data_IF_935733436294
#
_entry.id   IF_935733436294
#
_cell.length_a   1.000
_cell.length_b   1.000
_cell.length_c   1.000
_cell.angle_alpha   90.00
_cell.angle_beta   90.00
_cell.angle_gamma   90.00
#
_symmetry.space_group_name_H-M   'P 1'
#
loop_
_entity.id
_entity.type
_entity.pdbx_description
1 polymer ?
#
# COMPACT_ATOMS: atom_id res chain seq x y z
N UNK A 1 -3.46 8.41 2.45
CA UNK A 1 -3.08 7.20 1.52
C UNK A 1 -3.05 5.88 2.55
N UNK A 2 -3.02 4.85 1.92
CA UNK A 2 -2.85 3.26 2.77
C UNK A 2 -2.21 2.75 1.36
N UNK A 3 -0.91 2.09 2.30
CA UNK A 3 -0.18 1.29 0.81
C UNK A 3 -0.54 0.04 1.15
N UNK A 4 -0.85 -0.81 -0.04
CA UNK A 4 -1.13 -1.80 -0.17
C UNK A 4 -0.23 -2.99 -0.38
N UNK A 5 0.72 -3.75 0.40
CA UNK A 5 1.11 -4.11 0.26
C UNK A 5 0.83 -5.81 -0.49
N UNK A 6 1.81 -5.93 -1.80
CA UNK A 6 1.74 -7.08 -2.80
C UNK A 6 1.92 -8.10 -1.90
N UNK A 7 1.88 -9.35 -2.48
CA UNK A 7 2.03 -11.16 -1.94
C UNK A 7 2.14 -11.95 -3.31
N UNK A 8 2.32 -12.68 -3.34
CA UNK A 8 2.76 -13.83 -4.68
C UNK A 8 1.79 -13.90 -5.26
N UNK A 9 1.99 -14.05 -6.52
CA UNK A 9 0.79 -13.92 -7.69
C UNK A 9 1.15 -15.31 -8.50
N UNK A 10 0.47 -16.32 -8.91
CA UNK A 10 0.83 -17.60 -9.54
C UNK A 10 0.48 -17.49 -10.78
N UNK A 11 1.25 -17.41 -12.35
CA UNK A 11 0.94 -16.55 -13.17
C UNK A 11 0.39 -15.27 -13.23
N UNK A 12 -0.85 -14.84 -13.72
CA UNK A 12 -2.37 -14.14 -13.39
C UNK A 12 -2.77 -14.11 -12.06
N UNK A 13 -2.90 -15.07 -11.66
CA UNK A 13 -3.62 -15.36 -10.46
C UNK A 13 -3.61 -14.73 -8.80
N UNK A 14 -4.09 -14.38 -8.36
CA UNK A 14 -3.71 -13.56 -6.94
C UNK A 14 -3.54 -14.99 -5.81
N UNK A 15 -2.71 -14.60 -4.87
CA UNK A 15 -3.01 -16.05 -4.29
C UNK A 15 -3.23 -15.57 -2.84
N UNK A 16 -4.26 -16.28 -1.89
CA UNK A 16 -5.13 -16.44 -1.04
C UNK A 16 -4.87 -15.23 0.27
N UNK A 17 -3.58 -15.72 0.50
CA UNK A 17 -2.95 -14.28 0.93
C UNK A 17 -3.01 -13.06 0.65
N UNK A 18 -2.80 -12.69 -0.69
CA UNK A 18 -3.02 -11.35 -1.44
C UNK A 18 -4.76 -11.01 -1.58
N UNK A 19 -5.65 -12.04 -1.69
CA UNK A 19 -6.55 -12.00 -2.15
C UNK A 19 -7.56 -11.18 -0.57
N UNK A 20 -7.17 -11.54 0.97
CA UNK A 20 -7.47 -11.32 1.98
C UNK A 20 -6.78 -9.86 2.52
N UNK A 21 -5.58 -9.46 1.88
CA UNK A 21 -4.91 -8.29 2.24
C UNK A 21 -6.29 -7.30 1.12
N UNK A 22 -6.43 -7.58 -0.03
CA UNK A 22 -7.41 -6.67 -1.15
C UNK A 22 -8.74 -6.63 -0.68
N UNK A 23 -9.48 -7.85 -0.32
CA UNK A 23 -10.95 -8.00 0.84
C UNK A 23 -10.85 -7.03 2.02
N UNK A 24 -9.82 -6.60 2.71
CA UNK A 24 -9.44 -5.98 3.74
C UNK A 24 -9.52 -4.47 3.51
N UNK A 25 -9.04 -4.17 2.45
CA UNK A 25 -8.61 -3.20 1.37
C UNK A 25 -10.23 -1.98 0.61
N UNK A 26 -10.86 -3.33 0.48
CA UNK A 26 -12.57 -2.90 -0.24
C UNK A 26 -13.08 -2.67 1.09
N UNK A 27 -13.05 -3.55 2.55
CA UNK A 27 -13.43 -2.57 3.47
C UNK A 27 -12.88 -1.47 4.41
N UNK A 28 -11.63 -1.10 3.91
CA UNK A 28 -11.43 -0.49 4.41
C UNK A 28 -11.71 1.05 3.60
N UNK A 29 -11.94 0.89 2.21
CA UNK A 29 -12.19 1.83 1.71
C UNK A 29 -13.55 1.68 1.34
N UNK A 30 -14.30 1.05 1.77
CA UNK A 30 -15.69 1.64 2.32
C UNK A 30 -15.96 2.60 3.38
N UNK A 31 -15.28 2.16 4.33
CA UNK A 31 -15.09 2.70 5.64
C UNK A 31 -14.47 4.12 5.80
N UNK A 32 -13.38 3.99 5.03
CA UNK A 32 -12.99 5.79 4.59
C UNK A 32 -12.77 5.93 3.11
N UNK A 33 -14.04 6.58 2.57
CA UNK A 33 -14.14 6.67 1.24
C UNK A 33 -13.31 7.23 0.28
N UNK A 34 -12.73 8.19 1.25
CA UNK A 34 -11.37 9.68 0.85
C UNK A 34 -9.89 8.90 0.60
N UNK A 35 -10.05 7.70 1.11
CA UNK A 35 -8.69 7.11 1.11
C UNK A 35 -8.75 6.74 -0.42
N UNK A 36 -6.77 7.23 -0.91
CA UNK A 36 -6.19 5.96 -1.92
C UNK A 36 -5.29 5.18 -2.21
N UNK A 37 -5.65 4.33 -1.96
CA UNK A 37 -4.89 3.04 -2.16
C UNK A 37 -3.72 2.79 -3.36
N UNK A 38 -2.10 2.82 -2.56
CA UNK A 38 -1.05 2.79 -3.33
C UNK A 38 -0.93 1.27 -3.50
N UNK A 39 -0.98 0.54 -4.68
CA UNK A 39 -0.79 -1.12 -4.54
C UNK A 39 0.50 -1.25 -4.99
N UNK A 40 1.51 -1.51 -4.24
CA UNK A 40 3.09 -1.91 -3.95
C UNK A 40 3.30 -3.37 -4.03
N UNK A 41 4.25 -3.79 -5.52
CA UNK A 41 4.33 -4.72 -5.54
C UNK A 41 4.92 -5.07 -7.19
N UNK A 42 6.24 -5.20 -7.27
CA UNK A 42 6.81 -5.93 -8.58
C UNK A 42 6.38 -7.29 -9.08
N UNK A 43 7.10 -7.73 -10.50
CA UNK A 43 6.99 -8.45 -10.64
C UNK A 43 8.00 -9.54 -10.18
N UNK A 44 7.44 -10.74 -9.80
CA UNK A 44 8.21 -12.00 -9.11
C UNK A 44 8.55 -12.67 -9.68
N UNK A 45 9.61 -13.53 -9.33
CA UNK A 45 10.00 -15.15 -10.49
C UNK A 45 8.71 -15.64 -10.95
N UNK A 46 8.29 -16.28 -11.93
CA UNK A 46 7.55 -17.29 -12.29
C UNK A 46 5.94 -16.53 -12.32
N UNK A 47 5.67 -15.10 -12.11
CA UNK A 47 4.75 -14.22 -12.33
C UNK A 47 4.70 -13.73 -13.98
N UNK A 48 3.25 -14.07 -14.08
CA UNK A 48 3.36 -13.29 -15.10
C UNK A 48 2.86 -11.64 -15.80
N UNK A 49 2.09 -11.28 -14.59
CA UNK A 49 1.90 -9.78 -14.29
C UNK A 49 2.61 -9.12 -12.88
N UNK A 50 2.64 -8.43 -12.17
CA UNK A 50 3.51 -7.65 -11.45
C UNK A 50 2.39 -7.74 -10.00
N UNK A 51 2.47 -7.61 -8.86
CA UNK A 51 1.81 -7.78 -7.89
C UNK A 51 0.65 -6.51 -7.70
N UNK A 52 1.23 -5.12 -7.75
CA UNK A 52 0.64 -4.32 -7.86
C UNK A 52 -0.63 -4.19 -9.55
N UNK A 53 -0.15 -5.05 -10.66
CA UNK A 53 -0.99 -5.20 -11.01
C UNK A 53 -2.47 -5.96 -11.18
N UNK A 54 -2.07 -6.98 -10.60
CA UNK A 54 -3.22 -7.84 -10.56
C UNK A 54 -3.92 -7.29 -9.22
N UNK A 55 -3.43 -6.86 -8.11
CA UNK A 55 -4.34 -5.80 -7.16
C UNK A 55 -5.25 -5.07 -7.69
N UNK A 56 -4.76 -4.33 -8.81
CA UNK A 56 -5.53 -3.51 -9.63
C UNK A 56 -6.71 -3.75 -10.22
N UNK A 57 -6.10 -4.86 -10.80
CA UNK A 57 -7.62 -5.80 -11.58
C UNK A 57 -8.87 -6.05 -10.40
N UNK A 58 -8.01 -6.98 -10.06
CA UNK A 58 -9.02 -7.15 -8.88
C UNK A 58 -10.12 -5.95 -7.91
N UNK A 59 -9.28 -4.73 -7.35
CA UNK A 59 -9.71 -3.96 -6.83
C UNK A 59 -10.59 -3.08 -8.01
N UNK A 60 -10.39 -3.00 -9.21
CA UNK A 60 -11.37 -2.68 -10.15
C UNK A 60 -12.44 -3.46 -10.21
N UNK A 61 -12.27 -4.50 -10.53
CA UNK A 61 -13.46 -5.20 -10.48
C UNK A 61 -14.53 -5.47 -9.64
N UNK A 62 -13.91 -5.32 -8.19
CA UNK A 62 -14.73 -5.16 -6.89
C UNK A 62 -15.13 -3.70 -6.63
N UNK A 63 -15.33 -2.89 -7.68
CA UNK A 63 -15.77 -1.22 -7.51
C UNK A 63 -15.00 -0.21 -7.45
N UNK A 64 -13.74 -0.58 -6.59
CA UNK A 64 -13.00 0.54 -6.67
C UNK A 64 -12.26 1.52 -7.48
N UNK A 65 -12.98 2.53 -7.65
CA UNK A 65 -12.45 3.80 -8.64
C UNK A 65 -11.46 3.79 -8.62
N UNK A 66 -11.03 4.34 -10.62
CA UNK A 66 -9.64 4.03 -10.95
C UNK A 66 -8.65 5.37 -10.53
N UNK A 67 -9.32 6.22 -9.90
CA UNK A 67 -9.33 7.44 -9.58
C UNK A 67 -7.92 7.43 -7.92
N UNK A 68 -8.74 6.38 -7.02
CA UNK A 68 -8.04 5.56 -6.09
C UNK A 68 -7.11 4.95 -5.95
N UNK A 69 -6.65 4.47 -7.14
CA UNK A 69 -5.90 3.41 -7.07
C UNK A 69 -4.55 3.89 -7.74
N UNK A 70 -3.61 3.79 -7.13
CA UNK A 70 -1.96 4.37 -7.72
C UNK A 70 -1.37 2.95 -7.38
N UNK A 71 -0.53 2.99 -8.67
CA UNK A 71 0.56 1.62 -8.99
C UNK A 71 1.97 1.98 -8.92
N UNK A 72 2.44 0.97 -7.90
CA UNK A 72 3.91 0.72 -7.55
C UNK A 72 4.07 -0.47 -7.90
N UNK A 73 5.05 -0.63 -8.98
CA UNK A 73 5.13 -2.11 -9.74
C UNK A 73 6.52 -2.34 -10.09
N UNK A 74 7.86 -1.64 -9.55
CA UNK A 74 9.00 -1.96 -9.44
C UNK A 74 9.77 -2.62 -8.11
N UNK A 75 9.37 -2.26 -7.05
CA UNK A 75 9.68 -2.75 -5.97
C UNK A 75 9.53 -3.91 -6.43
N UNK A 76 11.11 -5.08 -5.20
CA UNK A 76 11.28 -6.37 -5.33
C UNK A 76 11.49 -7.21 -3.77
N UNK A 77 11.38 -6.22 -2.61
CA UNK A 77 10.76 -6.33 -1.36
C UNK A 77 10.00 -5.58 -0.71
N UNK A 78 10.14 -6.01 0.66
CA UNK A 78 9.32 -4.73 1.37
C UNK A 78 9.95 -3.21 1.63
N UNK A 79 10.95 -2.96 1.64
CA UNK A 79 11.99 -2.06 1.80
C UNK A 79 11.54 -1.06 0.68
N UNK A 80 12.07 -1.42 -0.87
CA UNK A 80 11.50 -0.63 -1.52
C UNK A 80 9.80 -0.99 -2.07
N UNK A 81 8.88 -1.58 -1.52
CA UNK A 81 7.59 -1.78 -1.37
C UNK A 81 7.45 -0.06 -0.82
N UNK A 82 7.60 0.28 0.37
CA UNK A 82 7.50 1.27 1.05
C UNK A 82 8.31 2.94 0.68
N UNK A 83 9.49 2.29 0.55
CA UNK A 83 10.07 3.91 -0.31
C UNK A 83 9.34 4.06 -1.94
N UNK A 84 9.04 3.10 -2.72
CA UNK A 84 8.77 3.35 -4.00
C UNK A 84 7.22 4.28 -3.91
N UNK A 85 6.40 3.28 -2.69
CA UNK A 85 5.24 4.13 -2.74
C UNK A 85 5.00 5.49 -2.26
N UNK A 86 6.05 5.85 -1.02
CA UNK A 86 6.37 7.06 -0.63
C UNK A 86 6.66 8.22 -1.84
N UNK A 87 7.55 7.75 -2.56
CA UNK A 87 7.78 8.23 -3.83
C UNK A 87 6.74 8.59 -4.62
N UNK A 88 5.35 7.58 -5.06
CA UNK A 88 4.36 7.37 -5.69
C UNK A 88 3.34 8.35 -5.02
N UNK A 89 3.49 8.52 -3.88
CA UNK A 89 2.66 9.50 -3.06
C UNK A 89 3.01 10.85 -3.25
N UNK A 90 3.96 11.34 -2.77
CA UNK A 90 4.82 12.29 -2.81
C UNK A 90 4.90 13.01 -4.55
N UNK A 91 4.85 12.26 -5.46
CA UNK A 91 4.61 13.20 -6.85
C UNK A 91 3.24 13.39 -7.19
N UNK A 92 2.11 12.49 -6.49
CA UNK A 92 0.72 12.89 -6.46
C UNK A 92 0.42 13.69 -5.77
N UNK A 93 0.58 14.31 -4.47
CA UNK A 93 0.44 15.11 -3.99
C UNK A 93 1.45 16.75 -4.59
N UNK A 94 2.44 16.73 -5.03
CA UNK A 94 2.64 17.75 -5.86
C UNK A 94 1.99 17.95 -7.03
N UNK A 95 1.16 16.69 -7.77
CA UNK A 95 0.42 16.85 -8.96
C UNK A 95 -0.62 17.97 -8.61
N UNK A 96 -1.12 17.47 -7.47
CA UNK A 96 -2.18 18.00 -6.77
C UNK A 96 -2.35 19.57 -6.70
N UNK A 97 -0.78 19.68 -6.09
CA UNK A 97 -0.57 21.21 -5.20
C UNK A 97 0.23 21.94 -6.40
N UNK A 98 -0.07 21.62 -7.98
CA UNK A 98 0.20 22.32 -8.71
C UNK A 98 -0.77 22.55 -9.74
N UNK A 99 -1.91 21.11 -9.92
CA UNK A 99 -3.37 21.75 -10.32
C UNK A 99 -3.91 22.43 -9.03
N UNK A 100 -3.64 23.13 -7.97
CA UNK A 100 -4.46 23.62 -7.00
C UNK A 100 -3.84 24.77 -7.33
N UNK A 101 -2.40 25.21 -7.73
CA UNK A 101 -1.31 26.54 -7.59
C UNK A 101 -2.36 27.11 -9.30
N UNK A 102 -2.57 26.44 -10.00
CA UNK A 102 -3.16 26.68 -11.27
C UNK A 102 -4.39 26.70 -11.22
N UNK A 103 -5.18 26.64 -10.54
CA UNK A 103 -6.81 27.44 -10.04
C UNK A 103 -6.36 28.58 -8.73
N UNK A 104 -5.73 28.41 -8.17
CA UNK A 104 -5.19 29.43 -6.83
C UNK A 104 -4.72 30.71 -7.52
N UNK A 105 -4.12 30.73 -8.87
CA UNK A 105 -4.16 32.41 -9.59
C UNK A 105 -5.15 33.08 -9.04
N UNK A 106 -6.25 33.08 -8.66
CA UNK A 106 -7.61 33.44 -8.45
C UNK A 106 -7.70 33.60 -6.98
N UNK A 107 -7.28 32.78 -6.03
CA UNK A 107 -7.20 32.94 -4.31
C UNK A 107 -5.70 32.88 -3.57
N UNK A 108 -4.87 33.55 -3.76
CA UNK A 108 -4.33 33.42 -2.46
C UNK A 108 -4.58 34.23 -1.41
N UNK A 109 -5.32 33.25 -0.56
CA UNK A 109 -4.81 33.45 1.40
C UNK A 109 -4.71 32.03 1.49
N UNK A 110 -3.66 32.29 2.79
CA UNK A 110 -3.34 31.45 3.46
C UNK A 110 -3.55 29.75 3.60
N UNK A 111 -2.62 28.91 3.25
CA UNK A 111 -2.61 27.14 3.64
C UNK A 111 -2.80 27.48 5.69
N UNK A 112 -3.97 26.81 5.95
CA UNK A 112 -3.19 26.77 7.32
C UNK A 112 -2.55 25.46 7.63
N UNK A 113 -1.00 25.88 8.32
CA UNK A 113 -0.20 25.13 8.64
C UNK A 113 -0.12 23.69 8.74
N UNK A 114 0.36 22.70 8.42
CA UNK A 114 0.51 21.66 8.32
C UNK A 114 -0.72 20.28 8.25
N UNK A 115 -1.04 19.63 6.64
CA UNK A 115 -1.42 18.80 6.42
C UNK A 115 -0.27 17.79 6.55
N UNK A 116 0.06 17.03 7.82
CA UNK A 116 0.26 16.02 7.55
C UNK A 116 -0.15 14.41 6.33
N UNK A 117 0.21 14.37 5.88
CA UNK A 117 0.22 13.20 5.06
C UNK A 117 0.05 11.84 5.72
N UNK A 118 -0.81 11.60 5.72
CA UNK A 118 -1.26 10.13 6.76
C UNK A 118 -0.79 9.19 5.99
N UNK A 119 -0.01 8.48 6.38
CA UNK A 119 0.30 6.89 5.48
C UNK A 119 -0.37 5.62 6.46
N UNK A 120 -0.82 5.01 5.68
CA UNK A 120 -1.82 3.62 6.60
C UNK A 120 -0.73 2.69 5.88
N UNK A 121 -0.70 1.46 6.34
CA UNK A 121 0.50 0.37 5.51
C UNK A 121 -0.26 -1.05 5.94
N UNK A 122 -1.16 -1.46 4.37
CA UNK A 122 -2.20 -2.27 4.87
C UNK A 122 -1.40 -3.99 4.15
N UNK A 123 -0.96 -5.04 5.31
CA UNK A 123 -0.68 -5.93 5.08
C UNK A 123 -1.02 -7.42 5.91
N UNK A 124 -1.17 -8.66 5.65
CA UNK A 124 -1.59 -9.22 6.63
C UNK A 124 -0.91 -9.00 8.24
N UNK A 125 -1.66 -9.53 9.00
CA UNK A 125 -1.77 -9.29 10.44
C UNK A 125 -0.19 -9.82 11.09
N UNK A 126 0.80 -10.98 10.57
CA UNK A 126 1.78 -11.40 10.90
C UNK A 126 2.95 -10.52 10.44
N UNK A 127 3.16 -9.49 9.47
CA UNK A 127 3.30 -8.85 8.84
C UNK A 127 3.38 -7.41 9.43
N UNK A 128 2.44 -6.28 9.53
CA UNK A 128 2.53 -5.70 9.82
C UNK A 128 3.47 -4.97 11.00
N UNK A 129 3.52 -5.79 11.58
CA UNK A 129 4.82 -4.90 12.95
C UNK A 129 6.43 -5.03 12.11
N UNK A 130 7.06 -5.63 10.93
CA UNK A 130 7.58 -5.53 10.53
C UNK A 130 7.71 -4.46 9.76
N UNK A 131 6.43 -4.37 8.79
CA UNK A 131 6.23 -3.47 7.42
C UNK A 131 6.25 -1.68 8.30
N UNK A 132 5.82 -1.51 9.41
CA UNK A 132 5.43 -0.64 10.40
C UNK A 132 6.93 -0.29 10.53
N UNK A 133 7.99 -1.11 11.33
CA UNK A 133 9.24 -1.10 11.56
C UNK A 133 10.12 -0.50 10.47
N UNK A 134 10.12 -1.04 8.93
CA UNK A 134 10.80 -0.65 8.05
C UNK A 134 10.41 0.88 7.58
N UNK A 135 8.76 1.33 7.48
CA UNK A 135 8.46 2.44 7.16
C UNK A 135 8.89 3.55 8.43
N UNK A 136 8.83 3.22 9.79
CA UNK A 136 9.58 4.44 10.39
C UNK A 136 10.78 4.47 10.13
N UNK A 137 12.12 3.61 9.57
CA UNK A 137 13.26 3.51 9.48
C UNK A 137 13.52 4.48 8.36
N UNK A 138 12.26 4.70 7.48
CA UNK A 138 12.15 5.88 6.20
C UNK A 138 11.58 6.84 6.65
N UNK A 139 11.13 7.36 8.32
CA UNK A 139 11.11 8.10 8.04
C UNK A 139 9.56 8.64 8.30
N UNK A 140 8.67 7.38 8.04
CA UNK A 140 7.44 7.48 8.04
C UNK A 140 6.57 7.04 9.63
N UNK A 141 5.57 7.97 9.77
CA UNK A 141 5.03 7.76 10.79
C UNK A 141 3.62 6.69 10.17
N UNK A 142 3.58 5.82 10.01
CA UNK A 142 2.44 4.43 9.33
C UNK A 142 1.22 4.78 10.64
N UNK A 143 0.41 4.32 10.31
CA UNK A 143 -0.97 3.34 10.54
C UNK A 143 -0.48 1.91 10.30
N UNK A 144 -0.77 0.75 10.95
CA UNK A 144 -0.78 -0.84 10.54
C UNK A 144 -2.11 -0.81 10.42
N UNK A 145 -2.52 -1.21 9.07
CA UNK A 145 -4.17 -2.17 9.08
C UNK A 145 -3.33 -3.43 8.44
N UNK A 146 -4.10 -4.34 9.57
CA UNK A 146 -4.05 -5.86 9.14
C UNK A 146 -5.05 -6.24 8.57
N UNK A 147 -4.82 -7.38 7.59
CA UNK A 147 -5.63 -8.44 7.15
C UNK A 147 -5.23 -9.67 7.94
N UNK A 148 -6.54 -10.27 7.69
CA UNK A 148 -6.54 -11.44 8.37
C UNK A 148 -5.64 -12.38 7.59
N UNK A 149 -5.33 -13.54 8.38
CA UNK A 149 -4.50 -14.72 7.48
C UNK A 149 -4.88 -15.61 7.85
N UNK A 150 -4.65 -16.86 7.11
CA UNK A 150 -4.86 -18.49 7.61
C UNK A 150 -4.56 -18.70 8.90
N UNK A 151 -5.73 -19.05 9.94
CA UNK A 151 -4.98 -19.62 11.19
C UNK A 151 -3.75 -20.93 11.34
N UNK A 152 -4.03 -21.89 10.52
CA UNK A 152 -3.26 -22.85 10.15
C UNK A 152 -1.50 -22.62 9.87
N UNK A 153 -1.47 -21.45 9.26
CA UNK A 153 -0.10 -20.68 8.96
C UNK A 153 0.54 -19.66 9.68
N UNK A 154 -0.67 -19.01 10.66
CA UNK A 154 -0.21 -18.47 11.50
C UNK A 154 0.72 -18.47 12.18
N UNK A 155 1.09 -19.36 13.18
CA UNK A 155 2.00 -19.99 13.32
C UNK A 155 3.89 -19.69 13.31
N UNK A 156 3.58 -20.25 12.27
CA UNK A 156 5.07 -20.43 10.79
C UNK A 156 5.22 -18.88 10.36
N UNK A 157 3.90 -18.57 9.89
CA UNK A 157 4.08 -17.05 9.58
C UNK A 157 5.27 -15.68 10.67
N UNK A 158 4.21 -16.33 11.94
CA UNK A 158 4.82 -15.38 12.92
C UNK A 158 6.22 -15.33 13.48
N UNK A 159 6.75 -16.93 13.51
CA UNK A 159 8.13 -17.28 13.43
C UNK A 159 8.70 -16.56 12.50
N UNK A 160 8.92 -17.09 11.47
CA UNK A 160 9.37 -16.30 10.37
C UNK A 160 9.54 -15.01 10.26
N UNK A 161 8.37 -13.82 10.68
CA UNK A 161 8.32 -12.44 10.63
C UNK A 161 9.40 -12.15 12.13
N UNK A 162 9.53 -12.90 13.10
CA UNK A 162 10.46 -12.31 14.52
C UNK A 162 11.73 -12.71 13.79
N UNK A 163 12.22 -13.53 13.13
CA UNK A 163 13.32 -13.76 12.49
C UNK A 163 14.01 -12.65 11.46
N UNK A 164 12.94 -12.29 10.92
CA UNK A 164 13.03 -11.68 9.72
C UNK A 164 13.47 -10.10 10.28
N UNK A 165 12.50 -9.47 11.25
CA UNK A 165 12.88 -8.43 12.19
C UNK A 165 14.09 -8.24 12.71
N UNK A 166 15.03 -9.41 13.38
CA UNK A 166 16.26 -9.48 14.05
C UNK A 166 17.27 -8.97 13.14
N UNK A 167 16.72 -9.62 11.68
CA UNK A 167 17.73 -9.58 10.32
C UNK A 167 17.84 -8.13 9.90
N UNK A 168 17.10 -7.52 9.63
CA UNK A 168 16.22 -5.98 9.42
C UNK A 168 16.72 -4.90 10.36
#
# INVERSE_FOLDING_TARGET
YVIVLGARVRGAKISNSLKQRLDRAIEYSEEYPNTVLVLSGGKGPGEEISEARAMYEYLQYNGIPEDKLLIEDQSSDTVQKIEFSRTVIDRQEYHKAQAARAHLMEFYRERPDGDTIRIGILTSNYHVFRAEAIARRQEIEPVGVAAACDPVLAVHLWLREAFAVLKD
#
